data_IF_659769260076
#
_entry.id   IF_659769260076
#
_cell.length_a   1.000
_cell.length_b   1.000
_cell.length_c   1.000
_cell.angle_alpha   90.00
_cell.angle_beta   90.00
_cell.angle_gamma   90.00
#
_symmetry.space_group_name_H-M   'P 1'
#
loop_
_entity.id
_entity.type
_entity.pdbx_description
1 polymer ?
#
# COMPACT_ATOMS: atom_id res chain seq x y z
N UNK A 1 11.29 -1.24 -56.48
CA UNK A 1 10.11 -0.68 -55.52
C UNK A 1 9.66 -1.87 -55.01
N UNK A 2 9.69 -2.40 -53.74
CA UNK A 2 8.43 -3.27 -52.78
C UNK A 2 9.15 -3.48 -51.38
N UNK A 3 8.68 -2.41 -50.71
CA UNK A 3 8.47 -2.68 -49.26
C UNK A 3 8.40 -3.45 -48.62
N UNK A 4 8.52 -4.01 -47.52
CA UNK A 4 8.24 -5.10 -46.52
C UNK A 4 7.96 -4.73 -45.26
N UNK A 5 7.30 -3.89 -44.65
CA UNK A 5 6.67 -4.07 -43.48
C UNK A 5 7.65 -4.54 -42.30
N UNK A 6 7.94 -3.98 -41.49
CA UNK A 6 8.12 -3.94 -40.42
C UNK A 6 6.77 -3.46 -39.45
N UNK A 7 6.13 -4.66 -39.23
CA UNK A 7 4.94 -4.53 -37.80
C UNK A 7 5.66 -4.35 -36.67
N UNK A 8 6.14 -3.41 -36.27
CA UNK A 8 7.07 -3.01 -35.10
C UNK A 8 5.65 -3.46 -33.68
N UNK A 9 5.13 -4.29 -33.48
CA UNK A 9 4.12 -4.61 -32.79
C UNK A 9 4.30 -3.61 -31.45
N UNK A 10 3.69 -2.12 -31.16
CA UNK A 10 3.59 -1.67 -29.97
C UNK A 10 2.92 -2.35 -28.89
N UNK A 11 3.65 -3.18 -28.11
CA UNK A 11 3.17 -3.42 -27.20
C UNK A 11 3.05 -2.24 -26.21
N UNK A 12 1.45 -1.92 -25.56
CA UNK A 12 1.56 -0.89 -24.51
C UNK A 12 2.09 -1.62 -23.32
N UNK A 13 3.25 -0.73 -22.71
CA UNK A 13 3.57 -1.41 -21.49
C UNK A 13 2.46 -1.35 -20.72
N UNK A 14 1.45 -1.92 -20.59
CA UNK A 14 0.67 -1.35 -18.99
C UNK A 14 1.58 -1.57 -17.73
N UNK A 15 2.61 -0.34 -17.52
CA UNK A 15 2.80 -0.10 -16.14
C UNK A 15 1.75 -0.59 -14.84
N UNK A 16 1.36 -1.47 -14.45
CA UNK A 16 1.31 -1.95 -13.32
C UNK A 16 1.40 -0.87 -12.01
N UNK A 17 0.87 0.54 -11.74
CA UNK A 17 1.82 1.04 -10.74
C UNK A 17 1.25 0.48 -9.75
N UNK A 18 2.68 0.61 -9.02
CA UNK A 18 3.22 0.12 -7.91
C UNK A 18 2.32 0.35 -6.66
N UNK A 19 1.84 -0.76 -5.90
CA UNK A 19 1.13 -0.06 -4.77
C UNK A 19 2.03 1.05 -3.49
N UNK A 20 1.43 1.90 -3.01
CA UNK A 20 2.72 2.53 -1.92
C UNK A 20 2.96 1.93 -1.04
N UNK A 21 4.27 2.18 -0.24
CA UNK A 21 4.69 1.15 0.19
C UNK A 21 4.93 2.53 1.95
N UNK A 22 5.22 2.08 2.90
CA UNK A 22 5.72 2.64 4.29
C UNK A 22 6.15 1.59 5.23
N UNK A 23 7.52 2.16 5.76
CA UNK A 23 8.05 1.36 7.03
C UNK A 23 7.87 2.10 7.76
N UNK A 24 7.60 3.38 7.87
CA UNK A 24 7.53 4.14 9.31
C UNK A 24 6.13 3.94 10.16
N UNK A 25 6.16 4.01 10.89
CA UNK A 25 4.86 3.87 11.61
C UNK A 25 4.93 5.94 12.51
N UNK A 26 3.64 6.12 12.12
CA UNK A 26 3.33 7.42 13.02
C UNK A 26 3.29 7.66 14.71
N UNK A 27 3.83 8.89 15.18
CA UNK A 27 3.70 9.12 16.41
C UNK A 27 2.42 7.84 16.98
N UNK A 28 2.56 7.82 18.54
CA UNK A 28 1.85 7.28 19.50
C UNK A 28 0.48 8.28 19.39
N UNK A 29 0.57 9.37 19.40
CA UNK A 29 -0.98 10.31 19.65
C UNK A 29 -1.42 10.07 18.09
N UNK A 30 -0.68 10.05 17.26
CA UNK A 30 -1.75 10.09 16.12
C UNK A 30 -2.07 8.58 15.51
N UNK A 31 -1.62 7.73 15.68
CA UNK A 31 -1.73 6.29 16.16
C UNK A 31 -3.03 6.28 16.41
N UNK A 32 -3.25 6.89 18.08
CA UNK A 32 -4.38 6.45 18.81
C UNK A 32 -5.64 8.01 18.46
N UNK A 33 -5.37 8.53 17.64
CA UNK A 33 -6.43 8.84 16.68
C UNK A 33 -6.79 8.58 15.26
N UNK A 34 -6.41 7.65 15.36
CA UNK A 34 -6.85 6.18 14.46
C UNK A 34 -8.40 5.24 14.45
N UNK A 35 -8.99 5.34 14.03
CA UNK A 35 -10.13 4.52 14.21
C UNK A 35 -9.28 3.09 14.40
N UNK A 36 -9.86 2.13 15.01
CA UNK A 36 -9.32 0.96 15.23
C UNK A 36 -9.81 -0.23 13.97
N UNK A 37 -8.91 -1.04 13.66
CA UNK A 37 -9.61 -2.00 12.66
C UNK A 37 -9.91 -3.20 13.48
N UNK A 38 -10.26 -4.02 12.49
CA UNK A 38 -11.30 -5.38 12.82
C UNK A 38 -10.66 -5.95 14.05
N UNK A 39 -9.89 -6.27 14.41
CA UNK A 39 -9.14 -6.59 15.33
C UNK A 39 -9.00 -5.76 16.62
N UNK A 40 -9.68 -4.54 16.86
CA UNK A 40 -9.52 -3.20 17.71
C UNK A 40 -8.17 -2.92 17.73
N UNK A 41 -7.18 -3.37 16.80
CA UNK A 41 -5.75 -2.27 17.16
C UNK A 41 -6.06 -1.25 15.94
N UNK A 42 -5.45 0.04 16.87
CA UNK A 42 -5.06 1.53 15.53
C UNK A 42 -3.92 1.16 15.33
N UNK A 43 -3.68 1.65 13.90
CA UNK A 43 -2.79 2.05 13.04
C UNK A 43 -3.07 2.71 12.49
N UNK A 44 -1.27 3.44 12.09
CA UNK A 44 -0.90 4.68 11.39
C UNK A 44 0.78 4.34 10.52
N UNK A 45 0.37 4.45 9.44
CA UNK A 45 1.57 4.64 9.10
C UNK A 45 1.99 6.11 8.29
N UNK A 46 3.48 6.20 8.18
CA UNK A 46 3.80 7.99 7.41
C UNK A 46 3.89 7.49 5.72
N UNK A 47 3.33 8.41 4.96
CA UNK A 47 3.64 7.93 3.53
C UNK A 47 4.87 8.44 3.22
N UNK A 48 6.07 7.13 3.11
CA UNK A 48 7.28 7.90 2.77
C UNK A 48 7.52 8.85 1.13
N UNK A 49 6.34 9.16 0.20
CA UNK A 49 6.49 9.95 -0.62
C UNK A 49 6.39 11.84 -0.23
N UNK A 50 5.23 11.64 0.79
CA UNK A 50 4.31 12.84 0.84
C UNK A 50 4.98 13.62 2.61
N UNK A 51 5.59 12.52 3.32
CA UNK A 51 5.17 12.71 4.74
C UNK A 51 4.27 12.34 4.94
N UNK A 52 2.81 12.48 4.62
CA UNK A 52 1.56 12.21 5.53
C UNK A 52 1.55 11.52 6.08
N UNK A 53 0.80 11.57 7.71
CA UNK A 53 0.38 10.42 8.54
C UNK A 53 -1.16 9.89 8.09
N UNK A 54 -1.03 8.86 7.57
CA UNK A 54 -2.41 7.79 7.06
C UNK A 54 -2.67 6.89 8.21
N UNK A 55 -4.03 7.11 8.39
CA UNK A 55 -4.49 5.70 9.57
C UNK A 55 -4.90 4.80 8.43
N UNK A 56 -4.82 3.61 8.96
CA UNK A 56 -4.57 2.24 8.05
C UNK A 56 -5.37 1.38 8.60
N UNK A 57 -5.86 0.67 8.25
CA UNK A 57 -6.57 -0.54 9.12
C UNK A 57 -6.66 -1.84 7.54
N UNK A 58 -7.06 -3.10 8.87
CA UNK A 58 -7.13 -4.34 8.28
C UNK A 58 -8.06 -4.47 6.86
N UNK A 59 -7.49 -4.62 5.80
CA UNK A 59 -8.75 -4.56 4.33
C UNK A 59 -9.46 -6.32 4.95
N UNK A 60 -10.87 -6.26 4.27
CA UNK A 60 -11.46 -7.11 4.08
C UNK A 60 -10.53 -8.32 3.35
N UNK A 61 -10.64 -9.67 3.55
CA UNK A 61 -9.90 -10.40 2.66
C UNK A 61 -10.43 -10.50 0.65
N UNK A 62 -11.39 -10.29 0.70
CA UNK A 62 -11.58 -9.51 -0.72
C UNK A 62 -11.33 -8.35 -1.09
N UNK A 63 -10.26 -7.72 -0.65
CA UNK A 63 -9.88 -6.39 -0.71
C UNK A 63 -8.12 -6.88 -1.74
N UNK A 64 -8.23 -6.18 -2.38
CA UNK A 64 -6.65 -6.32 -3.47
C UNK A 64 -5.32 -6.09 -2.70
N UNK A 65 -5.10 -5.14 -1.77
CA UNK A 65 -4.30 -4.56 -1.10
C UNK A 65 -3.12 -5.56 -0.63
N UNK A 66 -3.68 -6.35 0.07
CA UNK A 66 -2.43 -7.35 0.68
C UNK A 66 -2.09 -8.18 -0.18
N UNK A 67 -2.83 -8.94 -1.12
CA UNK A 67 -2.26 -9.81 -2.07
C UNK A 67 -1.60 -9.29 -3.37
N UNK A 68 -1.81 -7.70 -3.35
CA UNK A 68 -1.03 -6.89 -4.70
C UNK A 68 0.36 -6.39 -3.91
N UNK A 69 0.35 -6.06 -2.75
CA UNK A 69 1.40 -5.79 -1.66
C UNK A 69 2.70 -6.59 -1.38
N UNK A 70 1.71 -8.22 -1.00
CA UNK A 70 2.85 -9.38 -1.29
C UNK A 70 3.39 -9.77 -2.52
N UNK A 71 2.81 -9.82 -3.40
CA UNK A 71 3.14 -9.92 -4.85
C UNK A 71 4.32 -8.81 -5.30
N UNK A 72 4.45 -7.94 -4.53
CA UNK A 72 5.65 -6.89 -4.50
C UNK A 72 6.28 -6.96 -3.80
N UNK A 73 6.37 -8.16 -2.92
CA UNK A 73 7.33 -8.28 -2.02
C UNK A 73 6.85 -8.11 -0.47
N UNK A 74 6.42 -7.41 0.24
CA UNK A 74 5.90 -6.67 1.01
C UNK A 74 5.62 -8.05 1.93
N UNK A 75 5.48 -7.45 3.13
CA UNK A 75 4.77 -8.78 3.90
C UNK A 75 3.11 -8.74 4.14
N UNK A 76 2.97 -7.39 4.29
CA UNK A 76 1.86 -7.43 4.58
C UNK A 76 0.85 -5.69 3.34
N UNK A 77 -0.24 -5.79 3.42
CA UNK A 77 -0.96 -4.53 2.69
C UNK A 77 -2.28 -4.39 3.54
N UNK A 78 -1.97 -2.48 3.52
CA UNK A 78 -3.40 -1.94 4.46
C UNK A 78 -4.20 -1.13 3.88
N UNK A 79 -5.36 -1.33 4.50
CA UNK A 79 -6.49 -0.64 3.47
C UNK A 79 -6.53 0.93 4.27
N UNK A 80 -6.18 1.95 3.80
CA UNK A 80 -5.80 3.61 4.32
C UNK A 80 -7.13 4.49 3.76
N UNK A 81 -7.46 5.87 4.52
CA UNK A 81 -8.49 6.23 4.62
C UNK A 81 -8.10 7.65 3.61
N UNK A 82 -6.74 7.35 2.81
CA UNK A 82 -5.82 8.65 2.38
C UNK A 82 -6.19 8.42 0.93
N UNK A 83 -5.17 8.98 0.29
CA UNK A 83 -5.60 9.68 -1.18
C UNK A 83 -4.93 7.96 -2.10
N UNK A 84 -5.06 6.79 -1.57
CA UNK A 84 -4.46 5.46 -2.16
C UNK A 84 -5.58 4.82 -1.03
N UNK A 85 -6.03 3.40 -1.89
CA UNK A 85 -6.57 2.47 -1.26
C UNK A 85 -6.16 1.69 -0.53
N UNK A 86 -4.53 1.44 -0.98
CA UNK A 86 -3.79 0.57 -0.40
C UNK A 86 -2.41 0.88 0.14
N UNK A 87 -1.82 0.35 1.07
CA UNK A 87 -0.04 0.94 1.77
C UNK A 87 0.05 -0.64 2.02
N UNK A 88 1.21 -0.93 1.22
CA UNK A 88 2.42 -1.95 1.44
C UNK A 88 3.36 -1.83 3.01
N UNK A 89 3.60 -2.73 3.56
CA UNK A 89 4.39 -2.66 4.83
C UNK A 89 4.87 -3.99 5.19
N UNK A 90 6.16 -4.02 6.00
CA UNK A 90 6.84 -5.06 6.51
C UNK A 90 6.56 -4.85 8.09
N UNK A 91 5.94 -4.02 8.73
CA UNK A 91 5.72 -3.84 10.24
C UNK A 91 3.87 -3.93 10.08
N UNK A 92 3.73 -4.23 11.37
CA UNK A 92 2.35 -4.20 11.79
C UNK A 92 2.76 -2.78 12.16
N UNK A 93 1.86 -1.62 11.94
CA UNK A 93 2.53 -0.49 12.68
C UNK A 93 1.24 -0.24 14.10
N UNK A 94 0.36 -1.20 14.39
CA UNK A 94 -0.44 -1.71 15.25
C UNK A 94 0.57 -2.26 16.64
N UNK A 95 2.01 -3.06 16.48
CA UNK A 95 1.92 -3.81 17.43
C UNK A 95 3.15 -2.50 18.28
N UNK A 96 3.10 -1.97 19.26
CA UNK A 96 3.73 -1.23 19.85
C UNK A 96 4.42 -2.50 21.05
N UNK A 97 5.59 -3.03 20.50
CA UNK A 97 6.69 -3.18 21.62
C UNK A 97 6.80 -2.15 22.85
N UNK A 98 6.37 -2.88 23.60
CA UNK A 98 6.79 -2.22 24.86
C UNK A 98 7.97 -2.36 25.34
#
# INVERSE_FOLDING_TARGET
MKFAFAVLSLLPAVALASIPSSSTQCSDDLRLSCPPSSDGVRRCLVDENTGASLCVTDCSETNCCTPGCLYQGWSNGFCTNGDYPCLCSNVDPGNVRK
#
